data_IF_186316413632
#
_entry.id   IF_186316413632
#
_cell.length_a   1.000
_cell.length_b   1.000
_cell.length_c   1.000
_cell.angle_alpha   90.00
_cell.angle_beta   90.00
_cell.angle_gamma   90.00
#
_symmetry.space_group_name_H-M   'P 1'
#
loop_
_entity.id
_entity.type
_entity.pdbx_description
1 polymer ?
#
# COMPACT_ATOMS: atom_id res chain seq x y z
N UNK A 1 -57.42 -1.66 56.69
CA UNK A 1 -56.44 -2.36 56.69
C UNK A 1 -55.47 -1.93 55.91
N UNK A 2 -54.12 -2.08 56.74
CA UNK A 2 -52.85 -2.34 56.31
C UNK A 2 -52.67 -0.94 54.84
N UNK A 3 -51.30 -0.21 54.71
CA UNK A 3 -50.59 0.50 55.46
C UNK A 3 -49.89 0.57 53.88
N UNK A 4 -48.99 1.77 53.87
CA UNK A 4 -47.76 2.38 53.49
C UNK A 4 -47.10 1.97 52.20
N UNK A 5 -46.28 2.90 51.86
CA UNK A 5 -46.19 4.41 51.97
C UNK A 5 -45.15 5.05 50.81
N UNK A 6 -45.90 6.03 50.31
CA UNK A 6 -44.78 7.59 50.05
C UNK A 6 -43.31 7.19 49.20
N UNK A 7 -43.08 7.67 47.86
CA UNK A 7 -43.48 9.29 47.53
C UNK A 7 -42.91 9.28 46.19
N UNK A 8 -42.99 10.35 45.69
CA UNK A 8 -42.43 11.80 44.82
C UNK A 8 -41.34 11.26 43.42
N UNK A 9 -42.07 11.33 42.16
CA UNK A 9 -41.41 12.94 41.57
C UNK A 9 -40.13 12.81 41.34
N UNK A 10 -39.62 13.18 40.05
CA UNK A 10 -40.04 14.27 38.99
C UNK A 10 -39.13 14.10 37.31
N UNK A 11 -40.17 14.33 36.15
CA UNK A 11 -39.34 15.17 35.13
C UNK A 11 -37.95 14.64 34.24
N UNK A 12 -38.42 14.06 32.94
CA UNK A 12 -37.42 14.76 32.07
C UNK A 12 -36.34 15.09 31.85
N UNK A 13 -35.28 14.41 30.19
CA UNK A 13 -34.83 14.91 29.08
C UNK A 13 -34.39 14.33 28.59
N UNK A 14 -34.31 14.39 27.33
CA UNK A 14 -34.36 15.05 25.83
C UNK A 14 -33.75 14.28 24.95
N UNK A 15 -34.56 14.78 23.60
CA UNK A 15 -34.38 13.82 22.52
C UNK A 15 -33.21 15.08 21.77
N UNK A 16 -32.11 14.01 21.02
CA UNK A 16 -32.12 14.10 19.56
C UNK A 16 -30.68 14.06 18.74
N UNK A 17 -30.70 13.35 17.82
CA UNK A 17 -29.45 12.45 16.91
C UNK A 17 -28.36 13.67 15.87
N UNK A 18 -27.57 13.25 16.00
CA UNK A 18 -26.41 13.77 15.36
C UNK A 18 -26.22 13.24 13.81
N UNK A 19 -26.59 14.11 13.48
CA UNK A 19 -26.43 13.37 11.79
C UNK A 19 -24.83 13.72 10.99
N UNK A 20 -24.79 12.80 10.35
CA UNK A 20 -23.60 12.64 9.88
C UNK A 20 -22.79 13.95 8.50
N UNK A 21 -21.71 14.31 8.92
CA UNK A 21 -21.13 14.98 7.80
C UNK A 21 -20.04 14.09 7.40
N UNK A 22 -19.89 14.37 6.21
CA UNK A 22 -18.82 13.14 5.04
C UNK A 22 -18.12 14.12 4.60
N UNK A 23 -16.83 14.03 4.91
CA UNK A 23 -16.03 14.67 4.11
C UNK A 23 -14.79 13.73 3.73
N UNK A 24 -14.90 13.86 2.21
CA UNK A 24 -13.97 12.56 1.16
C UNK A 24 -12.65 13.18 1.80
N UNK A 25 -11.72 12.16 1.82
CA UNK A 25 -10.40 11.80 2.00
C UNK A 25 -9.95 11.52 0.68
N UNK A 26 -9.65 11.80 -0.50
CA UNK A 26 -8.94 11.58 -1.55
C UNK A 26 -7.76 11.64 -0.74
N UNK A 27 -7.39 10.05 -0.65
CA UNK A 27 -5.81 9.85 -0.66
C UNK A 27 -5.52 8.26 -0.76
N UNK A 28 -5.15 7.71 -1.62
CA UNK A 28 -5.23 6.41 -2.20
C UNK A 28 -3.41 6.15 -2.29
N UNK A 29 -3.22 5.99 -1.09
CA UNK A 29 -1.33 5.41 -0.97
C UNK A 29 -1.77 4.08 -0.42
N UNK A 30 -2.38 2.75 -0.50
CA UNK A 30 -2.41 1.08 -0.03
C UNK A 30 -0.49 0.82 -0.36
N UNK A 31 -0.16 0.71 0.53
CA UNK A 31 1.13 0.04 0.95
C UNK A 31 1.21 -1.21 1.85
N UNK A 32 1.08 -2.42 1.19
CA UNK A 32 0.98 -3.42 1.38
C UNK A 32 2.18 -4.15 2.62
N UNK A 33 2.01 -4.33 4.04
CA UNK A 33 2.49 -4.72 4.88
C UNK A 33 2.81 -5.99 4.98
N UNK A 34 3.47 -6.22 4.41
CA UNK A 34 3.93 -7.77 4.31
C UNK A 34 4.87 -7.85 5.29
N UNK A 35 4.26 -8.40 6.25
CA UNK A 35 5.03 -9.74 7.70
C UNK A 35 6.68 -10.08 7.57
N UNK A 36 7.42 -9.51 8.31
CA UNK A 36 8.81 -9.97 8.39
C UNK A 36 8.54 -11.25 9.14
N UNK A 37 8.46 -12.53 8.60
CA UNK A 37 8.80 -13.98 8.70
C UNK A 37 10.44 -14.26 9.10
N UNK A 38 10.44 -14.65 10.44
CA UNK A 38 12.02 -14.43 10.77
C UNK A 38 11.82 -16.53 10.54
N UNK A 39 13.08 -16.75 9.13
CA UNK A 39 13.12 -17.77 8.86
C UNK A 39 14.28 -18.35 9.28
N UNK A 40 14.42 -19.00 10.41
CA UNK A 40 15.88 -19.90 9.99
C UNK A 40 16.22 -20.76 9.46
N UNK A 41 17.00 -20.17 8.31
CA UNK A 41 17.73 -21.32 7.30
C UNK A 41 18.60 -21.82 7.96
N UNK A 42 18.30 -23.33 8.32
CA UNK A 42 19.17 -24.53 8.06
C UNK A 42 19.78 -24.72 7.40
N UNK A 43 21.12 -24.35 7.08
CA UNK A 43 21.74 -24.51 6.44
C UNK A 43 22.31 -26.76 6.39
N UNK A 44 21.65 -27.00 5.32
CA UNK A 44 21.91 -28.68 4.90
C UNK A 44 22.29 -28.32 3.77
N UNK A 45 23.73 -28.85 3.96
CA UNK A 45 25.13 -28.97 3.22
C UNK A 45 24.63 -29.94 2.55
N UNK A 46 24.20 -29.68 0.99
CA UNK A 46 24.07 -30.79 0.23
C UNK A 46 25.33 -31.12 -0.31
N UNK A 47 26.04 -31.85 0.07
CA UNK A 47 26.89 -32.63 -0.63
C UNK A 47 26.82 -32.73 -2.54
N UNK A 48 27.10 -31.67 -3.47
CA UNK A 48 27.21 -31.56 -4.66
C UNK A 48 28.00 -33.00 -5.33
N UNK A 49 27.18 -34.28 -5.56
CA UNK A 49 27.64 -35.26 -6.24
C UNK A 49 28.37 -34.25 -7.74
N UNK A 50 29.64 -34.19 -8.43
CA UNK A 50 29.88 -33.34 -9.63
C UNK A 50 29.26 -34.72 -10.36
N UNK A 51 28.06 -34.42 -10.85
CA UNK A 51 27.19 -35.32 -12.20
C UNK A 51 28.14 -35.01 -13.73
N UNK A 52 29.16 -35.86 -14.07
CA UNK A 52 30.25 -35.90 -14.78
C UNK A 52 29.32 -35.66 -16.53
N UNK A 53 29.57 -34.49 -16.79
CA UNK A 53 28.95 -34.41 -17.99
C UNK A 53 29.54 -35.64 -19.13
N UNK A 54 28.80 -36.47 -19.77
CA UNK A 54 29.47 -37.83 -20.38
C UNK A 54 29.38 -36.99 -22.09
N UNK A 55 29.71 -36.50 -22.01
CA UNK A 55 29.94 -35.24 -23.05
C UNK A 55 31.14 -35.33 -24.06
N UNK A 56 31.35 -35.11 -24.85
CA UNK A 56 32.81 -35.93 -25.79
C UNK A 56 33.12 -36.45 -25.43
N UNK A 57 32.98 -37.82 -25.27
CA UNK A 57 33.42 -39.41 -24.92
C UNK A 57 33.41 -39.75 -26.42
N UNK A 58 34.97 -40.14 -26.72
CA UNK A 58 34.80 -40.85 -28.05
C UNK A 58 34.44 -41.83 -27.89
N UNK A 59 33.51 -42.56 -29.09
CA UNK A 59 33.18 -44.09 -29.43
C UNK A 59 33.88 -44.43 -30.55
N UNK A 60 33.73 -44.09 -31.73
CA UNK A 60 34.76 -44.78 -32.63
C UNK A 60 35.71 -44.00 -33.51
N UNK A 61 36.85 -44.48 -33.82
CA UNK A 61 37.77 -43.91 -34.69
C UNK A 61 37.77 -44.51 -35.90
N UNK A 62 37.39 -44.31 -36.98
CA UNK A 62 37.53 -44.74 -38.15
C UNK A 62 38.30 -44.59 -39.18
N UNK A 63 39.31 -45.32 -40.03
CA UNK A 63 40.65 -44.87 -41.02
C UNK A 63 40.23 -45.71 -42.16
N UNK A 64 40.66 -44.71 -43.27
CA UNK A 64 40.78 -45.49 -44.23
C UNK A 64 42.12 -45.01 -45.68
N UNK A 65 42.73 -45.52 -46.13
CA UNK A 65 43.84 -45.20 -47.04
C UNK A 65 44.97 -44.62 -45.69
N UNK A 66 45.18 -45.01 -44.06
CA UNK A 66 45.94 -44.11 -43.09
C UNK A 66 47.11 -44.78 -42.85
N UNK A 67 47.84 -44.40 -42.89
CA UNK A 67 49.61 -45.07 -42.32
C UNK A 67 49.46 -46.66 -42.98
N UNK A 68 49.86 -47.45 -41.86
CA UNK A 68 49.98 -49.03 -42.59
C UNK A 68 48.20 -49.64 -42.78
N UNK A 69 47.30 -48.49 -42.75
CA UNK A 69 45.89 -49.19 -42.61
C UNK A 69 45.20 -49.12 -43.87
N UNK A 70 44.74 -49.95 -44.59
CA UNK A 70 43.94 -50.03 -45.88
C UNK A 70 42.79 -49.17 -45.58
N UNK A 71 42.14 -50.54 -44.36
CA UNK A 71 40.66 -50.12 -43.47
C UNK A 71 40.49 -50.38 -42.03
N UNK A 72 40.55 -49.35 -40.61
CA UNK A 72 40.74 -49.61 -39.90
C UNK A 72 39.41 -49.38 -38.70
N UNK A 73 38.23 -50.27 -38.18
CA UNK A 73 37.82 -49.61 -36.96
C UNK A 73 38.37 -49.96 -35.90
N UNK A 74 37.80 -48.57 -35.09
CA UNK A 74 38.13 -49.18 -33.48
C UNK A 74 37.24 -48.39 -32.60
N UNK A 75 36.61 -48.97 -32.16
CA UNK A 75 35.75 -48.99 -30.89
C UNK A 75 36.05 -48.85 -29.88
N UNK A 76 35.73 -47.59 -29.09
CA UNK A 76 35.80 -47.59 -27.56
C UNK A 76 34.84 -47.56 -26.72
N UNK A 77 35.14 -47.96 -25.29
CA UNK A 77 34.25 -47.75 -24.29
C UNK A 77 34.64 -46.46 -24.20
N UNK A 78 33.48 -46.08 -22.76
CA UNK A 78 33.50 -44.64 -22.33
C UNK A 78 34.29 -44.55 -21.48
N UNK A 79 35.33 -45.05 -20.82
CA UNK A 79 36.08 -44.89 -19.84
C UNK A 79 37.34 -45.08 -19.95
N UNK A 80 38.46 -46.10 -19.66
CA UNK A 80 39.12 -46.39 -19.76
C UNK A 80 39.07 -48.03 -21.26
N UNK A 81 40.46 -47.98 -21.91
CA UNK A 81 40.32 -48.47 -23.49
C UNK A 81 42.00 -48.98 -23.19
N UNK A 82 42.03 -50.32 -23.14
CA UNK A 82 43.23 -51.01 -23.32
C UNK A 82 43.84 -51.39 -24.69
N UNK A 83 44.61 -50.72 -25.82
CA UNK A 83 44.92 -51.06 -27.14
C UNK A 83 46.36 -51.85 -27.24
N UNK A 84 46.12 -53.39 -27.61
CA UNK A 84 47.41 -53.89 -27.72
C UNK A 84 47.56 -54.13 -29.17
N UNK A 85 48.70 -55.37 -29.49
CA UNK A 85 49.35 -55.49 -30.70
C UNK A 85 50.48 -55.77 -30.34
N UNK A 86 51.23 -56.52 -31.46
CA UNK A 86 52.56 -56.46 -32.02
C UNK A 86 53.14 -55.21 -32.01
N UNK A 87 55.16 -55.07 -32.37
CA UNK A 87 55.30 -53.93 -32.26
C UNK A 87 55.62 -53.62 -34.00
N UNK A 88 55.22 -52.52 -34.30
CA UNK A 88 54.98 -52.66 -35.74
C UNK A 88 53.67 -52.69 -36.58
N UNK A 89 52.83 -52.70 -35.41
CA UNK A 89 51.16 -52.97 -36.00
C UNK A 89 50.52 -52.38 -36.46
N UNK A 90 50.77 -50.48 -36.21
CA UNK A 90 50.22 -49.39 -36.41
C UNK A 90 49.76 -49.39 -35.54
N UNK A 91 49.69 -49.36 -34.02
CA UNK A 91 49.03 -49.29 -33.08
C UNK A 91 49.17 -47.64 -32.95
N UNK A 92 49.85 -46.90 -32.73
CA UNK A 92 50.35 -45.55 -32.96
C UNK A 92 49.29 -44.80 -33.83
N UNK A 93 49.38 -45.19 -35.43
CA UNK A 93 48.12 -44.87 -35.89
C UNK A 93 46.84 -44.00 -35.61
N UNK A 94 46.65 -44.86 -34.61
CA UNK A 94 45.14 -44.73 -33.80
C UNK A 94 44.77 -43.18 -33.43
N UNK A 95 46.44 -43.02 -32.06
CA UNK A 95 46.63 -42.00 -31.60
C UNK A 95 46.99 -40.36 -32.39
N UNK A 96 47.36 -41.02 -33.61
CA UNK A 96 47.82 -40.07 -35.11
C UNK A 96 46.69 -39.69 -35.63
N UNK A 97 45.72 -40.67 -35.85
CA UNK A 97 44.37 -40.61 -36.16
C UNK A 97 43.93 -39.46 -35.79
N UNK A 98 43.70 -39.41 -34.25
CA UNK A 98 42.80 -38.70 -33.00
C UNK A 98 43.33 -37.33 -33.26
N UNK A 99 44.87 -37.42 -32.97
CA UNK A 99 45.21 -35.71 -33.39
C UNK A 99 44.78 -35.21 -34.67
N UNK A 100 44.97 -35.70 -35.60
CA UNK A 100 45.41 -34.98 -36.76
C UNK A 100 43.69 -34.77 -37.01
N UNK A 101 42.30 -36.05 -36.84
CA UNK A 101 41.35 -35.51 -37.23
C UNK A 101 40.36 -34.35 -36.52
N UNK A 102 40.64 -33.92 -35.11
CA UNK A 102 40.27 -33.32 -34.34
C UNK A 102 41.18 -31.66 -34.38
N UNK A 103 42.16 -31.40 -34.81
CA UNK A 103 42.50 -30.34 -35.69
C UNK A 103 44.47 -30.37 -35.51
N UNK A 104 45.24 -31.57 -34.90
CA UNK A 104 46.55 -31.36 -34.68
C UNK A 104 47.35 -31.01 -36.32
N UNK A 105 48.41 -30.72 -36.13
CA UNK A 105 49.60 -30.62 -37.12
C UNK A 105 50.21 -32.20 -37.46
N UNK A 106 50.42 -32.43 -38.88
CA UNK A 106 51.30 -33.19 -38.72
C UNK A 106 52.70 -33.39 -38.26
N UNK A 107 52.94 -32.41 -37.97
CA UNK A 107 54.10 -32.14 -36.94
C UNK A 107 54.00 -32.91 -36.02
N UNK A 108 52.92 -32.31 -34.98
CA UNK A 108 52.61 -32.57 -33.94
C UNK A 108 52.81 -33.74 -33.33
N UNK A 109 51.97 -34.61 -34.08
CA UNK A 109 51.69 -36.46 -34.24
C UNK A 109 53.47 -37.12 -34.05
N UNK A 110 54.71 -36.43 -34.22
CA UNK A 110 55.48 -37.42 -34.26
C UNK A 110 55.85 -37.82 -35.73
N UNK A 111 55.02 -37.92 -36.51
CA UNK A 111 54.57 -39.34 -37.46
C UNK A 111 54.60 -38.80 -39.08
N UNK A 112 55.01 -37.59 -39.13
CA UNK A 112 55.07 -36.77 -40.63
C UNK A 112 55.19 -35.61 -40.84
N UNK A 113 56.11 -34.76 -41.91
CA UNK A 113 55.83 -33.39 -41.87
C UNK A 113 54.97 -32.52 -42.34
N UNK A 114 54.12 -33.59 -43.53
CA UNK A 114 53.15 -32.96 -44.19
C UNK A 114 52.06 -34.14 -43.48
N UNK A 115 50.60 -33.37 -44.18
CA UNK A 115 49.25 -34.46 -43.93
C UNK A 115 49.83 -35.49 -45.28
N UNK A 116 50.26 -35.25 -45.89
CA UNK A 116 50.31 -36.14 -47.83
C UNK A 116 51.02 -37.75 -46.80
N UNK A 117 51.96 -37.34 -45.69
CA UNK A 117 52.81 -39.07 -45.47
C UNK A 117 52.22 -39.34 -44.80
N UNK A 118 50.98 -39.44 -44.42
CA UNK A 118 50.08 -40.01 -43.42
C UNK A 118 49.10 -40.86 -44.67
N UNK A 119 49.08 -40.52 -45.53
CA UNK A 119 48.23 -41.16 -47.04
C UNK A 119 49.12 -42.48 -46.67
N UNK A 120 48.42 -43.92 -46.63
CA UNK A 120 49.09 -45.13 -46.95
C UNK A 120 49.67 -45.24 -48.27
N UNK A 121 50.94 -45.47 -48.15
CA UNK A 121 51.89 -46.14 -49.39
C UNK A 121 51.73 -47.90 -49.61
N UNK A 122 50.90 -48.03 -50.67
CA UNK A 122 51.11 -49.63 -50.93
C UNK A 122 52.51 -50.08 -51.63
N UNK A 123 53.03 -50.96 -51.05
CA UNK A 123 53.86 -51.77 -52.05
C UNK A 123 53.81 -52.39 -53.36
N UNK A 124 52.35 -52.69 -53.51
CA UNK A 124 51.71 -53.32 -54.96
C UNK A 124 51.53 -51.80 -56.12
N UNK A 125 52.18 -50.58 -56.24
CA UNK A 125 51.68 -49.73 -56.88
C UNK A 125 50.54 -48.56 -57.40
N UNK A 126 49.86 -49.08 -56.15
CA UNK A 126 47.94 -48.56 -55.83
C UNK A 126 48.45 -47.72 -55.15
N UNK A 127 49.00 -46.15 -55.62
CA UNK A 127 49.10 -45.32 -54.24
C UNK A 127 47.39 -44.69 -54.07
N UNK A 128 46.98 -44.42 -53.00
CA UNK A 128 45.57 -44.29 -52.55
C UNK A 128 45.65 -42.51 -52.31
N UNK A 129 44.50 -42.29 -53.27
CA UNK A 129 44.39 -40.46 -53.67
C UNK A 129 44.38 -39.75 -52.56
N UNK A 130 43.82 -39.89 -51.82
CA UNK A 130 42.81 -39.92 -50.12
C UNK A 130 42.84 -40.39 -48.97
N UNK A 131 43.37 -40.09 -47.91
CA UNK A 131 43.23 -40.98 -46.48
C UNK A 131 41.30 -40.30 -45.81
N UNK A 132 40.89 -41.19 -45.30
CA UNK A 132 39.90 -40.79 -44.90
C UNK A 132 40.04 -41.09 -43.63
N UNK A 133 39.95 -40.16 -42.40
CA UNK A 133 40.14 -40.27 -40.63
C UNK A 133 38.33 -39.86 -40.52
N UNK A 134 37.99 -40.74 -39.41
CA UNK A 134 36.60 -39.96 -39.23
C UNK A 134 36.49 -40.43 -37.56
N UNK A 135 35.88 -39.46 -36.85
CA UNK A 135 35.91 -39.64 -35.33
C UNK A 135 34.17 -39.81 -34.57
N UNK A 136 33.73 -40.49 -34.24
CA UNK A 136 32.58 -40.36 -33.32
C UNK A 136 32.79 -39.92 -31.93
N UNK A 137 31.90 -38.31 -31.34
CA UNK A 137 32.22 -38.14 -30.43
C UNK A 137 30.01 -38.59 -30.12
N UNK A 138 30.10 -38.87 -28.48
CA UNK A 138 28.99 -38.74 -27.55
C UNK A 138 28.74 -36.99 -27.57
N UNK A 139 27.54 -36.77 -28.18
CA UNK A 139 27.11 -35.36 -28.10
C UNK A 139 25.43 -35.59 -27.05
N UNK A 140 25.07 -36.42 -26.40
CA UNK A 140 23.94 -36.71 -25.62
C UNK A 140 24.24 -35.88 -24.36
N UNK A 141 23.55 -34.77 -23.88
CA UNK A 141 23.69 -33.52 -22.81
C UNK A 141 23.00 -34.17 -21.84
N UNK A 142 22.32 -35.63 -21.75
CA UNK A 142 21.41 -35.61 -20.91
C UNK A 142 22.16 -36.08 -19.92
N UNK A 143 22.32 -35.22 -18.53
CA UNK A 143 23.23 -35.64 -17.40
C UNK A 143 22.32 -37.16 -16.35
N UNK A 144 23.00 -38.26 -16.36
CA UNK A 144 21.87 -39.25 -15.79
C UNK A 144 21.21 -39.26 -14.51
N UNK A 145 20.52 -37.93 -14.22
CA UNK A 145 19.56 -37.25 -13.31
C UNK A 145 18.11 -37.83 -14.04
N UNK A 146 18.10 -37.85 -15.13
CA UNK A 146 16.84 -38.25 -15.63
C UNK A 146 16.56 -40.18 -14.76
N UNK A 147 17.06 -40.91 -14.60
CA UNK A 147 16.61 -42.47 -13.64
C UNK A 147 16.15 -41.88 -12.32
N UNK A 148 15.94 -40.69 -11.50
CA UNK A 148 15.20 -40.74 -10.49
C UNK A 148 13.82 -40.07 -10.64
N UNK A 149 13.16 -39.87 -11.83
CA UNK A 149 12.48 -39.66 -12.01
C UNK A 149 11.00 -40.79 -12.28
N UNK A 150 11.88 -41.79 -12.10
CA UNK A 150 10.13 -42.50 -11.88
C UNK A 150 9.84 -43.05 -10.52
N UNK A 151 9.76 -42.48 -9.43
CA UNK A 151 9.34 -42.73 -8.39
C UNK A 151 7.89 -42.19 -8.09
N UNK A 152 7.16 -41.76 -9.39
CA UNK A 152 5.71 -41.23 -9.25
C UNK A 152 4.54 -42.22 -9.67
N UNK A 153 4.06 -43.14 -9.04
CA UNK A 153 3.62 -44.23 -9.36
C UNK A 153 2.09 -44.16 -10.47
N UNK A 154 2.40 -43.68 -11.49
CA UNK A 154 0.74 -43.57 -12.51
C UNK A 154 1.55 -44.81 -13.87
N UNK A 155 1.06 -45.62 -14.15
CA UNK A 155 1.69 -45.81 -15.50
C UNK A 155 0.45 -44.95 -16.39
N UNK A 156 1.42 -44.17 -18.05
CA UNK A 156 0.91 -43.50 -18.61
C UNK A 156 1.17 -44.17 -20.01
N UNK A 157 0.09 -44.37 -21.03
CA UNK A 157 0.52 -45.42 -22.34
C UNK A 157 1.00 -44.61 -23.00
N UNK A 158 2.30 -45.19 -23.40
CA UNK A 158 3.18 -45.87 -25.17
C UNK A 158 2.00 -44.79 -25.78
N UNK A 159 3.56 -43.32 -25.71
CA UNK A 159 3.40 -42.38 -27.08
C UNK A 159 5.14 -41.96 -26.94
N UNK A 160 5.52 -42.28 -27.77
CA UNK A 160 6.89 -41.39 -28.22
C UNK A 160 7.32 -40.13 -27.94
N UNK A 161 7.41 -39.61 -26.32
CA UNK A 161 7.94 -38.73 -25.97
C UNK A 161 9.05 -38.53 -26.12
N UNK A 162 9.62 -38.03 -27.38
CA UNK A 162 10.71 -36.99 -26.97
C UNK A 162 10.59 -35.96 -26.30
N UNK A 163 11.92 -35.86 -25.53
CA UNK A 163 11.77 -34.56 -24.68
C UNK A 163 11.81 -33.21 -25.29
N UNK A 164 11.52 -32.36 -25.08
CA UNK A 164 11.89 -30.68 -26.18
C UNK A 164 13.05 -30.63 -25.49
N UNK A 165 13.89 -30.63 -26.61
CA UNK A 165 15.40 -29.89 -26.67
C UNK A 165 15.04 -28.33 -26.24
N UNK A 166 15.41 -28.32 -24.73
CA UNK A 166 15.71 -26.93 -23.93
C UNK A 166 15.83 -26.86 -22.96
N UNK A 167 16.90 -26.17 -22.68
CA UNK A 167 17.62 -25.67 -22.15
C UNK A 167 18.52 -26.18 -20.54
N UNK A 168 19.49 -26.15 -21.15
CA UNK A 168 19.96 -27.44 -19.80
C UNK A 168 21.16 -28.68 -20.67
N UNK A 169 21.20 -28.51 -21.61
CA UNK A 169 21.90 -29.94 -22.09
C UNK A 169 23.34 -29.26 -22.70
N UNK A 170 24.20 -30.16 -22.12
CA UNK A 170 25.30 -29.58 -22.14
C UNK A 170 26.10 -29.88 -23.59
N UNK A 171 25.06 -30.32 -24.57
CA UNK A 171 25.48 -30.72 -25.41
C UNK A 171 25.39 -29.62 -26.55
N UNK A 172 26.57 -29.83 -27.75
CA UNK A 172 27.31 -29.20 -28.23
C UNK A 172 25.61 -28.89 -29.72
N UNK A 173 24.92 -28.01 -29.96
CA UNK A 173 24.37 -27.66 -31.10
C UNK A 173 23.66 -28.77 -31.10
N UNK A 174 22.84 -29.54 -30.41
CA UNK A 174 21.97 -30.77 -30.36
C UNK A 174 20.54 -30.19 -31.49
N UNK A 175 20.43 -29.45 -31.67
CA UNK A 175 19.67 -29.53 -32.86
C UNK A 175 19.93 -29.39 -34.25
N UNK A 176 21.39 -29.36 -34.06
CA UNK A 176 22.24 -29.49 -35.81
C UNK A 176 22.74 -30.66 -35.54
N UNK A 177 23.69 -31.35 -34.50
CA UNK A 177 24.19 -32.75 -34.23
C UNK A 177 23.16 -33.41 -33.98
N UNK A 178 22.37 -33.44 -33.11
CA UNK A 178 21.84 -35.23 -32.67
C UNK A 178 22.73 -35.08 -31.34
N UNK A 179 22.51 -36.24 -30.89
CA UNK A 179 22.81 -36.72 -29.80
C UNK A 179 24.56 -37.67 -30.22
N UNK A 180 24.87 -37.97 -31.29
CA UNK A 180 26.41 -38.08 -31.95
C UNK A 180 26.83 -36.93 -32.73
N UNK A 181 28.24 -36.91 -33.15
CA UNK A 181 29.18 -35.99 -34.29
C UNK A 181 29.85 -36.56 -34.44
N UNK A 182 30.11 -37.15 -36.06
CA UNK A 182 31.03 -37.29 -36.73
C UNK A 182 32.05 -36.24 -37.28
N UNK A 183 32.88 -36.15 -36.53
CA UNK A 183 34.59 -35.39 -37.09
C UNK A 183 35.04 -36.08 -38.37
N UNK A 184 34.82 -36.05 -39.56
CA UNK A 184 35.99 -36.42 -40.65
C UNK A 184 37.12 -35.42 -41.05
N UNK A 185 37.91 -35.84 -41.41
CA UNK A 185 39.65 -35.60 -42.01
C UNK A 185 39.83 -35.91 -42.53
N UNK A 186 39.21 -35.23 -44.31
CA UNK A 186 40.16 -35.81 -45.68
C UNK A 186 41.06 -35.46 -45.85
N UNK A 187 42.20 -36.32 -45.99
CA UNK A 187 43.62 -35.87 -46.74
C UNK A 187 44.16 -36.75 -47.72
N UNK A 188 43.92 -35.47 -48.97
CA UNK A 188 44.46 -35.42 -50.31
C UNK A 188 45.54 -35.59 -50.83
N UNK A 189 45.99 -36.01 -51.42
CA UNK A 189 47.95 -36.51 -51.96
C UNK A 189 48.08 -35.28 -52.71
N UNK A 190 47.35 -34.01 -53.13
CA UNK A 190 47.52 -32.90 -53.77
C UNK A 190 48.16 -32.40 -52.44
N UNK A 191 48.10 -32.71 -50.94
CA UNK A 191 48.80 -32.05 -49.79
C UNK A 191 47.66 -30.94 -49.48
N UNK A 192 46.18 -31.13 -50.03
CA UNK A 192 45.19 -30.26 -49.20
C UNK A 192 44.24 -31.47 -48.37
N UNK A 193 43.53 -30.68 -46.96
CA UNK A 193 42.72 -31.29 -46.30
C UNK A 193 41.86 -30.48 -45.93
N UNK A 194 40.48 -31.30 -45.79
CA UNK A 194 39.14 -30.82 -45.95
C UNK A 194 38.77 -31.45 -44.60
N UNK A 195 38.39 -30.75 -43.46
CA UNK A 195 37.32 -30.88 -42.51
C UNK A 195 35.73 -31.24 -43.06
N UNK A 196 35.15 -32.49 -42.36
CA UNK A 196 33.11 -32.33 -42.41
C UNK A 196 33.42 -32.65 -40.97
N UNK A 197 32.23 -31.74 -40.43
CA UNK A 197 31.28 -31.85 -39.31
C UNK A 197 30.28 -32.22 -39.42
N UNK A 198 29.61 -33.62 -39.76
CA UNK A 198 28.32 -34.25 -39.60
C UNK A 198 27.88 -34.89 -38.69
N UNK A 199 26.71 -34.85 -38.66
CA UNK A 199 25.72 -35.32 -37.75
C UNK A 199 25.11 -36.65 -37.40
N UNK A 200 24.25 -36.84 -36.20
CA UNK A 200 24.12 -38.28 -36.06
C UNK A 200 24.02 -39.43 -37.55
N UNK A 201 23.23 -38.99 -38.20
CA UNK A 201 22.90 -39.55 -39.89
C UNK A 201 23.97 -39.41 -41.11
N UNK A 202 24.75 -38.82 -40.67
CA UNK A 202 26.00 -38.46 -41.60
C UNK A 202 26.00 -37.37 -42.44
N UNK A 203 24.79 -36.38 -42.15
CA UNK A 203 25.06 -35.17 -43.25
C UNK A 203 26.15 -34.33 -42.62
N UNK A 204 26.48 -33.33 -44.15
CA UNK A 204 27.56 -32.71 -43.35
C UNK A 204 26.93 -31.48 -42.75
N UNK A 205 27.07 -31.19 -41.73
CA UNK A 205 26.34 -29.45 -40.95
C UNK A 205 27.44 -28.57 -40.96
N UNK A 206 28.69 -29.16 -41.51
CA UNK A 206 29.76 -27.57 -41.38
C UNK A 206 31.19 -27.98 -42.14
N UNK A 207 32.14 -27.55 -42.58
CA UNK A 207 33.03 -27.71 -43.24
C UNK A 207 34.53 -26.98 -42.56
N UNK A 208 34.16 -26.02 -41.74
CA UNK A 208 34.63 -24.71 -41.03
C UNK A 208 35.71 -25.34 -40.31
N UNK A 209 37.08 -25.20 -40.04
CA UNK A 209 38.05 -25.23 -38.51
C UNK A 209 37.31 -24.34 -37.42
N UNK A 210 36.70 -23.03 -37.77
CA UNK A 210 36.55 -23.05 -36.67
C UNK A 210 35.81 -23.19 -35.92
N UNK A 211 34.51 -23.62 -36.38
CA UNK A 211 33.19 -24.57 -36.08
C UNK A 211 33.86 -26.05 -35.39
N UNK A 212 34.79 -26.89 -35.81
CA UNK A 212 35.80 -27.73 -34.89
C UNK A 212 35.94 -27.07 -33.82
N UNK A 213 37.09 -26.14 -34.05
CA UNK A 213 37.61 -25.64 -32.68
C UNK A 213 36.51 -24.94 -31.83
N UNK A 214 35.48 -23.98 -32.16
CA UNK A 214 34.44 -24.08 -31.56
C UNK A 214 33.37 -25.39 -30.45
N UNK A 215 33.69 -26.63 -31.40
CA UNK A 215 33.11 -27.73 -30.71
C UNK A 215 33.98 -27.94 -29.66
N UNK A 216 35.37 -27.82 -30.01
CA UNK A 216 36.27 -28.59 -29.20
C UNK A 216 36.59 -27.61 -27.98
N UNK A 217 36.20 -26.91 -28.08
CA UNK A 217 36.34 -25.65 -26.54
C UNK A 217 35.19 -26.02 -25.99
N UNK A 218 33.76 -26.29 -26.92
CA UNK A 218 32.87 -26.45 -25.70
C UNK A 218 32.60 -27.76 -25.06
N UNK A 219 33.37 -28.60 -25.82
CA UNK A 219 33.34 -30.23 -25.38
C UNK A 219 34.91 -30.34 -24.48
N UNK A 220 35.44 -29.24 -24.13
CA UNK A 220 36.61 -29.16 -23.39
C UNK A 220 37.55 -30.24 -23.71
N UNK A 221 37.81 -30.79 -25.39
CA UNK A 221 38.65 -31.64 -25.44
C UNK A 221 39.90 -30.85 -26.20
N UNK A 222 40.85 -31.26 -25.31
CA UNK A 222 42.55 -30.24 -25.82
C UNK A 222 43.60 -31.44 -25.78
N UNK A 223 43.40 -31.50 -27.60
CA UNK A 223 44.23 -32.07 -28.03
C UNK A 223 45.30 -32.07 -28.13
N UNK A 224 45.79 -30.27 -28.29
CA UNK A 224 47.91 -29.75 -28.21
C UNK A 224 48.33 -29.98 -27.36
N UNK A 225 47.42 -30.37 -25.74
CA UNK A 225 48.03 -30.14 -24.35
C UNK A 225 48.44 -31.52 -23.75
N UNK A 226 49.98 -31.78 -23.87
CA UNK A 226 50.96 -32.83 -23.69
C UNK A 226 50.33 -33.67 -22.85
N UNK A 227 49.62 -32.90 -21.44
CA UNK A 227 48.91 -34.28 -20.00
C UNK A 227 47.62 -34.68 -20.97
N UNK A 228 47.09 -34.54 -22.11
CA UNK A 228 45.74 -35.30 -22.52
C UNK A 228 46.09 -36.06 -23.47
N UNK A 229 47.46 -35.45 -24.37
CA UNK A 229 47.81 -36.42 -25.35
C UNK A 229 48.85 -36.87 -25.07
N UNK A 230 49.33 -38.04 -23.98
CA UNK A 230 50.70 -38.04 -23.79
C UNK A 230 51.73 -39.53 -24.76
N UNK A 231 51.98 -39.26 -25.78
CA UNK A 231 52.48 -40.18 -27.15
C UNK A 231 53.90 -40.54 -26.17
N UNK A 232 54.61 -41.30 -26.97
CA UNK A 232 55.85 -42.19 -26.65
C UNK A 232 57.00 -40.91 -26.57
N UNK A 233 57.27 -39.98 -27.44
CA UNK A 233 58.02 -38.92 -27.65
C UNK A 233 57.95 -37.87 -27.03
N UNK A 234 56.52 -37.68 -26.44
CA UNK A 234 56.22 -36.01 -26.18
C UNK A 234 56.69 -36.98 -24.27
N UNK A 235 56.36 -37.78 -24.12
CA UNK A 235 56.88 -38.52 -22.49
C UNK A 235 58.62 -38.69 -22.87
N UNK A 236 59.31 -38.78 -23.66
CA UNK A 236 60.49 -38.51 -23.64
C UNK A 236 60.65 -37.05 -23.74
N UNK A 237 60.41 -36.59 -24.25
CA UNK A 237 60.42 -34.75 -23.92
C UNK A 237 60.50 -34.52 -22.54
N UNK A 238 59.71 -35.09 -22.03
CA UNK A 238 59.12 -34.75 -20.60
C UNK A 238 60.01 -35.46 -19.77
N UNK A 239 60.45 -36.25 -19.94
CA UNK A 239 61.51 -36.81 -19.20
C UNK A 239 62.93 -35.99 -19.31
N UNK A 240 63.36 -36.02 -20.45
CA UNK A 240 64.90 -35.59 -21.22
C UNK A 240 64.60 -34.63 -21.74
N UNK A 241 63.71 -33.52 -21.89
CA UNK A 241 63.95 -32.60 -22.90
C UNK A 241 64.74 -31.73 -22.22
N UNK A 242 64.96 -30.64 -22.63
CA UNK A 242 65.91 -29.25 -22.55
C UNK A 242 65.39 -28.65 -21.81
N UNK A 243 65.76 -27.34 -20.98
CA UNK A 243 64.64 -26.51 -20.30
C UNK A 243 63.14 -25.79 -21.21
N UNK A 244 63.33 -25.13 -22.46
CA UNK A 244 62.71 -24.96 -23.62
C UNK A 244 61.72 -25.92 -23.56
N UNK A 245 61.90 -27.23 -23.69
CA UNK A 245 60.81 -28.03 -23.71
C UNK A 245 59.99 -28.30 -22.63
N UNK A 246 60.52 -28.16 -21.48
CA UNK A 246 59.97 -27.75 -20.25
C UNK A 246 59.10 -26.89 -19.75
N UNK A 247 59.45 -25.87 -20.41
CA UNK A 247 59.07 -24.35 -20.17
C UNK A 247 57.42 -23.99 -21.11
N UNK A 248 57.14 -25.70 -21.81
CA UNK A 248 55.77 -25.57 -22.11
C UNK A 248 54.50 -25.95 -20.96
N UNK A 249 55.33 -26.56 -20.17
CA UNK A 249 54.54 -27.33 -18.77
C UNK A 249 54.97 -26.04 -17.97
N UNK A 250 55.56 -25.20 -17.66
CA UNK A 250 56.13 -24.21 -16.66
C UNK A 250 55.00 -22.96 -17.18
N UNK A 251 55.00 -22.99 -19.08
CA UNK A 251 53.79 -22.15 -19.23
C UNK A 251 52.25 -22.54 -19.06
N UNK A 252 52.04 -23.64 -18.59
CA UNK A 252 50.69 -24.18 -18.36
C UNK A 252 51.02 -23.78 -16.93
N UNK A 253 51.50 -24.07 -15.63
CA UNK A 253 51.47 -23.35 -14.55
C UNK A 253 51.39 -21.94 -14.63
N UNK A 254 52.49 -21.44 -15.47
CA UNK A 254 51.95 -19.92 -15.08
C UNK A 254 50.81 -19.20 -15.45
N UNK A 255 49.90 -20.26 -16.53
CA UNK A 255 48.20 -19.74 -16.65
C UNK A 255 47.66 -20.29 -15.40
N UNK A 256 48.10 -21.27 -15.04
CA UNK A 256 47.03 -22.02 -13.73
C UNK A 256 47.11 -20.95 -12.42
N UNK A 257 48.23 -20.15 -12.33
CA UNK A 257 48.47 -19.22 -11.12
C UNK A 257 47.77 -17.65 -11.83
N UNK A 258 47.57 -17.44 -13.19
CA UNK A 258 47.21 -16.49 -13.15
C UNK A 258 45.62 -16.85 -13.31
N UNK A 259 44.80 -18.04 -13.42
CA UNK A 259 43.49 -18.15 -13.12
C UNK A 259 42.87 -18.02 -11.84
N UNK A 260 43.98 -18.58 -10.85
CA UNK A 260 44.07 -18.55 -9.57
C UNK A 260 43.60 -17.11 -9.00
N UNK A 261 44.74 -16.22 -9.76
CA UNK A 261 44.49 -15.03 -9.44
C UNK A 261 43.31 -13.88 -9.78
N UNK A 262 42.75 -14.20 -11.10
CA UNK A 262 41.76 -14.11 -11.24
C UNK A 262 40.17 -14.10 -10.42
N UNK A 263 40.64 -15.74 -10.02
CA UNK A 263 39.52 -15.92 -9.27
C UNK A 263 39.42 -14.94 -7.92
N UNK A 264 40.25 -15.34 -7.65
CA UNK A 264 40.39 -14.04 -5.91
C UNK A 264 39.94 -13.09 -6.13
N UNK A 265 40.62 -11.98 -7.17
CA UNK A 265 40.27 -11.16 -7.23
C UNK A 265 38.60 -10.66 -7.77
N UNK A 266 38.12 -12.00 -8.37
CA UNK A 266 36.72 -11.69 -9.00
C UNK A 266 35.87 -11.73 -7.12
N UNK A 267 36.07 -12.74 -6.28
CA UNK A 267 35.60 -12.31 -4.90
C UNK A 267 35.47 -11.57 -4.15
N UNK A 268 36.90 -10.58 -4.07
CA UNK A 268 37.36 -8.93 -3.48
C UNK A 268 35.82 -8.32 -4.35
N UNK A 269 35.95 -8.35 -5.90
CA UNK A 269 34.88 -7.34 -6.78
C UNK A 269 33.52 -7.47 -6.32
N UNK A 270 32.96 -8.97 -5.93
CA UNK A 270 31.59 -8.81 -6.00
C UNK A 270 31.40 -8.71 -4.52
N UNK A 271 32.43 -8.36 -3.29
CA UNK A 271 32.42 -7.96 -2.10
C UNK A 271 32.36 -6.29 -2.23
N UNK A 272 33.76 -5.82 -2.66
CA UNK A 272 33.33 -4.31 -2.87
C UNK A 272 31.67 -3.84 -3.78
N UNK A 273 31.51 -4.15 -4.38
CA UNK A 273 30.08 -3.70 -5.44
C UNK A 273 28.75 -3.95 -4.41
N UNK A 274 28.72 -5.46 -3.38
CA UNK A 274 27.95 -5.31 -2.48
C UNK A 274 28.11 -4.38 -1.24
N UNK A 275 29.34 -3.37 -0.63
CA UNK A 275 29.32 -2.72 -0.13
C UNK A 275 29.17 -1.77 -0.30
N UNK A 276 29.30 -1.22 -2.03
CA UNK A 276 28.93 -0.02 -2.55
C UNK A 276 27.56 0.21 -2.54
N UNK A 277 26.83 -0.81 -2.82
CA UNK A 277 25.17 -1.23 -2.86
C UNK A 277 24.64 -0.81 -1.61
N UNK A 278 25.49 -0.86 -0.70
CA UNK A 278 24.74 -0.94 0.59
C UNK A 278 24.68 0.54 1.32
N UNK A 279 26.07 0.70 0.97
CA UNK A 279 26.04 2.48 1.50
C UNK A 279 25.23 3.00 1.04
N UNK A 280 25.01 3.09 -0.27
CA UNK A 280 23.62 3.94 -0.96
C UNK A 280 22.45 3.70 -0.63
N UNK A 281 21.98 2.65 -0.41
CA UNK A 281 20.75 2.43 0.67
C UNK A 281 20.92 3.03 1.82
N UNK A 282 21.69 3.05 2.71
CA UNK A 282 22.07 3.14 4.03
C UNK A 282 22.04 4.87 3.91
N UNK A 283 22.52 5.67 2.61
CA UNK A 283 22.35 6.86 2.43
C UNK A 283 20.93 7.47 2.25
N UNK A 284 20.39 6.84 1.29
CA UNK A 284 18.76 6.50 1.48
C UNK A 284 18.25 6.55 2.53
N UNK A 285 18.30 5.81 3.27
CA UNK A 285 17.70 5.71 4.27
C UNK A 285 17.93 6.42 5.76
N UNK A 286 19.06 7.37 5.64
CA UNK A 286 19.19 8.44 6.70
C UNK A 286 18.26 9.82 5.95
N UNK A 287 18.55 10.03 4.74
CA UNK A 287 18.06 11.11 4.39
C UNK A 287 16.51 11.09 4.49
N UNK A 288 16.20 10.02 4.26
CA UNK A 288 14.63 10.03 4.73
C UNK A 288 14.24 10.31 6.14
N UNK A 289 15.33 9.70 7.15
CA UNK A 289 15.23 9.66 8.59
C UNK A 289 14.76 11.15 8.81
N UNK A 290 16.05 12.01 8.25
CA UNK A 290 16.36 13.09 8.75
C UNK A 290 15.05 13.78 8.27
N UNK A 291 14.47 13.98 7.01
CA UNK A 291 13.30 14.13 6.18
C UNK A 291 11.83 14.27 7.87
N UNK A 292 11.72 12.74 7.92
CA UNK A 292 10.59 12.29 8.79
C UNK A 292 10.59 12.69 10.45
N UNK A 293 12.17 13.00 10.73
CA UNK A 293 12.35 13.98 12.15
C UNK A 293 12.09 15.72 12.03
N UNK A 294 12.47 15.77 10.81
CA UNK A 294 11.79 17.45 10.46
C UNK A 294 10.33 17.45 10.30
N UNK A 295 9.99 16.63 10.28
CA UNK A 295 7.87 16.46 9.92
C UNK A 295 7.53 16.26 11.33
N UNK A 296 8.17 15.48 11.93
CA UNK A 296 7.76 14.71 13.62
C UNK A 296 7.95 16.02 13.99
N UNK A 297 8.86 17.29 13.92
CA UNK A 297 9.07 18.20 14.75
C UNK A 297 7.91 19.90 14.81
N UNK A 298 7.45 19.50 13.30
CA UNK A 298 6.82 19.99 12.56
C UNK A 298 5.33 20.04 12.99
N UNK A 299 4.63 19.06 13.21
CA UNK A 299 3.99 17.52 13.73
C UNK A 299 3.57 18.87 15.66
N UNK A 300 4.54 18.06 16.02
CA UNK A 300 4.48 18.46 17.68
C UNK A 300 4.75 19.92 17.45
N UNK A 301 4.99 20.88 17.34
CA UNK A 301 5.25 22.17 17.27
C UNK A 301 3.61 22.88 16.69
N UNK A 302 2.94 22.14 15.91
CA UNK A 302 0.93 22.09 15.55
C UNK A 302 0.89 22.09 16.85
N UNK A 303 1.07 20.72 17.50
CA UNK A 303 0.54 20.30 19.12
C UNK A 303 0.15 20.86 19.37
N UNK A 304 1.62 21.55 19.98
CA UNK A 304 1.58 22.38 21.09
C UNK A 304 1.08 23.78 21.20
N UNK A 305 0.93 23.93 19.88
CA UNK A 305 0.26 25.65 19.85
C UNK A 305 -1.47 25.38 19.61
N UNK A 306 -1.94 24.27 19.26
CA UNK A 306 -3.42 23.91 19.20
C UNK A 306 -3.68 23.81 20.69
N UNK A 307 -2.84 23.04 21.52
CA UNK A 307 -2.89 23.00 22.91
C UNK A 307 -2.66 24.01 23.73
N UNK A 308 -2.08 24.79 23.22
CA UNK A 308 -2.24 26.25 23.97
C UNK A 308 -3.10 26.76 23.82
N UNK A 309 -3.65 27.09 22.60
CA UNK A 309 -5.40 27.83 21.98
C UNK A 309 -6.51 26.80 22.92
N UNK A 310 -6.54 25.58 23.00
CA UNK A 310 -7.46 25.30 23.72
C UNK A 310 -7.74 25.42 25.22
N UNK A 311 -6.17 25.28 25.95
CA UNK A 311 -6.07 25.85 27.19
C UNK A 311 -6.75 27.51 27.93
N UNK A 312 -6.30 28.07 26.30
CA UNK A 312 -6.69 29.66 26.38
C UNK A 312 -8.68 29.71 26.38
N UNK A 313 -9.27 29.37 25.47
CA UNK A 313 -10.53 28.44 25.37
C UNK A 313 -11.34 28.27 26.49
N UNK A 314 -10.54 27.16 27.07
CA UNK A 314 -11.48 26.81 27.91
C UNK A 314 -11.22 27.66 29.36
N UNK A 315 -10.09 28.26 29.76
CA UNK A 315 -9.80 29.72 30.44
C UNK A 315 -10.96 30.69 29.95
N UNK A 316 -11.15 31.11 29.07
CA UNK A 316 -12.40 31.73 28.84
C UNK A 316 -13.83 31.41 28.64
N UNK A 317 -13.94 30.17 28.59
CA UNK A 317 -15.24 29.34 28.68
C UNK A 317 -16.04 29.39 30.01
N UNK A 318 -14.40 29.02 30.96
CA UNK A 318 -14.86 29.16 32.29
C UNK A 318 -14.96 30.73 32.91
N UNK A 319 -14.11 31.61 32.73
CA UNK A 319 -14.56 33.20 32.75
C UNK A 319 -16.39 33.44 32.74
N UNK A 320 -17.01 32.85 31.34
CA UNK A 320 -18.22 32.97 31.01
C UNK A 320 -18.51 32.46 31.73
N UNK A 321 -18.96 31.31 31.80
CA UNK A 321 -19.75 30.62 32.97
C UNK A 321 -19.71 30.71 34.54
N UNK A 322 -18.78 31.33 34.70
CA UNK A 322 -18.92 32.47 35.95
C UNK A 322 -19.93 33.28 36.05
N UNK A 323 -19.63 34.28 35.09
CA UNK A 323 -20.89 35.34 34.68
C UNK A 323 -22.31 34.83 34.66
N UNK A 324 -22.68 33.77 34.08
CA UNK A 324 -23.79 33.22 33.68
C UNK A 324 -24.25 32.95 35.40
N UNK A 325 -23.78 31.64 35.78
CA UNK A 325 -23.88 31.78 37.60
C UNK A 325 -24.42 33.09 38.45
N UNK A 326 -23.38 34.45 37.73
CA UNK A 326 -24.07 35.73 38.56
C UNK A 326 -25.19 36.37 38.03
N UNK A 327 -25.16 36.07 36.63
CA UNK A 327 -26.47 36.41 35.81
C UNK A 327 -27.79 35.84 36.66
N UNK A 328 -27.76 34.11 37.05
CA UNK A 328 -28.96 33.99 37.08
C UNK A 328 -29.48 33.97 38.11
N UNK A 329 -28.16 34.33 39.29
CA UNK A 329 -28.25 34.78 40.86
C UNK A 329 -29.31 36.57 40.83
N UNK A 330 -28.73 36.75 40.07
CA UNK A 330 -29.67 38.00 40.06
C UNK A 330 -31.07 38.26 39.48
N UNK A 331 -31.08 37.09 38.33
CA UNK A 331 -32.22 37.32 38.11
C UNK A 331 -33.52 36.31 38.83
N UNK A 332 -33.11 35.10 39.50
CA UNK A 332 -33.36 34.76 41.02
C UNK A 332 -33.75 35.67 41.95
N UNK A 333 -32.72 36.63 41.95
CA UNK A 333 -33.02 37.80 42.98
C UNK A 333 -34.15 38.63 42.85
N UNK A 334 -34.14 39.12 41.51
CA UNK A 334 -35.45 40.04 40.96
C UNK A 334 -36.80 38.91 40.98
N UNK A 335 -36.94 38.00 40.31
CA UNK A 335 -37.60 36.68 40.69
C UNK A 335 -38.30 37.02 41.91
N UNK A 336 -37.52 36.81 43.22
CA UNK A 336 -38.05 36.62 44.69
C UNK A 336 -38.65 38.04 44.88
N UNK A 337 -37.85 39.24 44.88
CA UNK A 337 -37.99 40.85 44.62
C UNK A 337 -39.95 40.89 44.06
N UNK A 338 -40.24 40.50 42.62
CA UNK A 338 -41.24 40.56 42.25
C UNK A 338 -42.23 40.16 42.76
N UNK A 339 -42.16 38.54 43.58
CA UNK A 339 -42.54 37.89 44.30
C UNK A 339 -43.33 38.68 45.30
N UNK A 340 -42.47 38.98 46.45
CA UNK A 340 -42.44 39.31 47.50
C UNK A 340 -43.41 40.91 47.48
N UNK A 341 -43.26 41.52 45.87
CA UNK A 341 -44.38 42.89 45.99
C UNK A 341 -45.65 42.28 45.32
N UNK A 342 -46.04 41.41 44.74
CA UNK A 342 -47.40 40.99 44.55
C UNK A 342 -48.19 41.08 44.65
N UNK A 343 -48.16 40.29 46.42
CA UNK A 343 -48.89 40.00 47.53
C UNK A 343 -49.27 41.41 48.17
N UNK A 344 -48.64 42.54 48.59
CA UNK A 344 -49.08 43.69 49.29
C UNK A 344 -49.81 44.60 47.88
N UNK A 345 -49.17 44.28 46.71
CA UNK A 345 -49.52 45.37 45.42
C UNK A 345 -51.35 44.64 45.56
N UNK A 346 -51.37 43.44 45.20
CA UNK A 346 -52.66 43.11 45.02
C UNK A 346 -53.49 43.32 46.66
N UNK A 347 -53.27 43.15 47.76
CA UNK A 347 -54.28 43.91 49.13
C UNK A 347 -54.03 45.28 48.69
N UNK A 348 -53.66 46.09 48.13
CA UNK A 348 -53.97 47.50 48.07
C UNK A 348 -54.40 47.53 46.80
N UNK A 349 -54.43 46.87 45.95
CA UNK A 349 -55.56 46.70 44.54
C UNK A 349 -56.91 46.13 44.56
N UNK A 350 -57.25 45.46 45.77
CA UNK A 350 -58.23 45.19 46.41
C UNK A 350 -58.91 46.14 47.49
N UNK A 351 -58.15 46.85 48.20
CA UNK A 351 -58.71 47.71 49.06
C UNK A 351 -58.99 48.81 48.23
N UNK A 352 -58.11 49.25 47.02
CA UNK A 352 -58.48 50.69 46.23
C UNK A 352 -59.88 50.15 45.68
N UNK A 353 -60.38 48.87 45.23
CA UNK A 353 -61.71 48.75 44.59
C UNK A 353 -62.57 48.87 45.59
N UNK A 354 -62.14 48.51 46.97
CA UNK A 354 -63.14 48.58 48.01
C UNK A 354 -63.70 49.88 48.19
N UNK A 355 -62.79 50.69 48.24
CA UNK A 355 -63.23 52.08 48.85
C UNK A 355 -63.83 52.54 47.22
N UNK A 356 -63.43 52.37 46.07
CA UNK A 356 -64.08 52.88 44.85
C UNK A 356 -65.46 52.62 45.34
N UNK A 357 -65.54 51.26 45.35
CA UNK A 357 -67.42 50.85 45.46
C UNK A 357 -68.24 51.67 46.59
N UNK A 358 -67.43 52.11 47.68
CA UNK A 358 -68.15 52.61 49.00
C UNK A 358 -68.03 53.80 48.53
N UNK A 359 -67.46 54.32 47.65
CA UNK A 359 -67.12 55.73 47.30
C UNK A 359 -68.48 55.43 46.47
N UNK A 360 -68.65 55.34 45.20
CA UNK A 360 -69.49 54.99 44.80
C UNK A 360 -71.26 55.21 45.29
N UNK A 361 -71.42 54.15 46.32
CA UNK A 361 -72.57 53.99 47.46
C UNK A 361 -72.88 55.37 47.84
N UNK A 362 -71.53 55.83 48.34
CA UNK A 362 -71.66 57.37 49.04
C UNK A 362 -72.53 58.42 48.15
N UNK A 363 -71.55 58.44 47.06
CA UNK A 363 -72.12 59.51 46.26
C UNK A 363 -73.37 59.39 45.16
N UNK A 364 -73.78 58.04 45.28
CA UNK A 364 -75.24 57.60 44.99
C UNK A 364 -76.52 58.22 45.85
N UNK A 365 -75.82 57.56 47.78
CA UNK A 365 -76.65 58.14 48.46
C UNK A 365 -76.37 59.63 48.75
N UNK A 366 -75.71 60.26 48.56
CA UNK A 366 -75.73 61.86 48.13
C UNK A 366 -76.43 62.25 47.29
N UNK A 367 -76.56 61.80 46.46
CA UNK A 367 -77.39 62.11 45.06
C UNK A 367 -78.82 61.73 45.33
N UNK A 368 -79.57 60.75 46.68
CA UNK A 368 -80.63 60.66 46.64
C UNK A 368 -81.15 61.59 47.80
N UNK A 369 -80.42 61.37 48.26
CA UNK A 369 -80.74 62.99 49.85
C UNK A 369 -80.66 64.14 49.24
N UNK A 370 -79.80 64.83 48.98
CA UNK A 370 -79.70 65.97 47.83
C UNK A 370 -81.28 66.37 47.06
N UNK A 371 -81.81 65.53 46.48
CA UNK A 371 -83.24 65.13 45.60
C UNK A 371 -84.28 65.64 46.74
N UNK A 372 -84.22 64.27 47.56
CA UNK A 372 -85.07 64.42 48.65
C UNK A 372 -85.15 65.61 49.66
N UNK A 373 -83.88 66.62 49.94
CA UNK A 373 -83.47 67.47 50.55
C UNK A 373 -84.31 68.98 49.64
N UNK A 374 -84.52 68.61 48.33
CA UNK A 374 -85.00 69.69 47.58
C UNK A 374 -86.38 69.22 47.44
N UNK A 375 -86.97 68.43 47.37
CA UNK A 375 -88.66 68.03 47.39
C UNK A 375 -88.64 68.82 49.18
N UNK A 376 -88.07 68.30 49.93
CA UNK A 376 -88.73 68.87 51.73
C UNK A 376 -88.73 70.44 51.65
N UNK A 377 -87.46 70.81 50.72
CA UNK A 377 -87.54 72.89 50.29
C UNK A 377 -88.82 73.23 49.44
N UNK A 378 -89.03 72.03 48.40
CA UNK A 378 -90.78 72.73 48.04
C UNK A 378 -91.84 72.56 48.13
N UNK A 379 -91.53 71.28 48.57
CA UNK A 379 -92.87 71.77 50.07
C UNK A 379 -93.24 72.48 50.93
N UNK A 380 -92.20 72.72 51.53
CA UNK A 380 -91.49 73.69 52.71
C UNK A 380 -92.03 75.29 51.98
N UNK A 381 -91.78 75.21 51.10
CA UNK A 381 -92.12 76.86 50.30
C UNK A 381 -93.66 76.66 49.85
N UNK A 382 -94.03 75.91 49.00
CA UNK A 382 -95.58 75.41 48.93
C UNK A 382 -96.33 76.16 50.35
N UNK A 383 -95.57 75.27 51.60
CA UNK A 383 -96.48 75.32 52.67
C UNK A 383 -96.40 76.91 53.25
N UNK A 384 -95.31 77.10 53.27
CA UNK A 384 -95.26 78.66 53.33
C UNK A 384 -96.00 79.60 52.66
N UNK A 385 -95.56 79.54 51.27
CA UNK A 385 -96.94 80.63 50.07
C UNK A 385 -97.83 80.45 50.88
N UNK A 386 -98.60 79.09 51.33
CA UNK A 386 -100.17 78.73 51.55
C UNK A 386 -100.98 79.81 53.02
N UNK A 387 -99.17 79.36 53.79
CA UNK A 387 -99.53 80.38 54.95
C UNK A 387 -99.78 81.82 54.77
N UNK A 388 -98.87 82.37 53.79
CA UNK A 388 -98.60 83.89 53.12
C UNK A 388 -100.01 84.07 52.96
N UNK A 389 -100.85 83.16 51.90
CA UNK A 389 -102.28 83.52 51.38
C UNK A 389 -103.52 83.47 52.40
N UNK A 390 -103.15 82.32 53.36
CA UNK A 390 -103.74 82.46 54.53
C UNK A 390 -104.02 83.75 55.34
N UNK A 391 -102.95 83.92 55.98
CA UNK A 391 -102.68 85.43 56.61
C UNK A 391 -102.94 86.89 55.26
N UNK A 392 -102.71 86.80 54.45
CA UNK A 392 -102.93 87.80 53.50
C UNK A 392 -104.81 87.81 53.35
N UNK A 393 -105.57 86.55 53.18
CA UNK A 393 -106.88 86.32 53.90
C UNK A 393 -107.54 86.75 54.42
N UNK A 394 -106.77 86.57 56.03
CA UNK A 394 -107.26 87.18 57.27
C UNK A 394 -107.25 88.74 57.05
N UNK A 395 -105.78 89.19 56.55
CA UNK A 395 -105.36 90.37 56.78
C UNK A 395 -106.69 91.69 55.49
N UNK A 396 -107.24 90.98 55.04
CA UNK A 396 -107.89 91.33 53.56
C UNK A 396 -109.76 91.47 54.27
N UNK A 397 -109.70 90.58 54.96
CA UNK A 397 -110.63 90.03 55.76
C UNK A 397 -111.01 91.13 57.02
N UNK A 398 -109.93 91.38 57.78
CA UNK A 398 -109.55 92.68 58.44
C UNK A 398 -109.63 93.80 58.15
N UNK A 399 -109.49 94.08 57.07
CA UNK A 399 -109.39 95.27 56.19
C UNK A 399 -111.12 95.72 56.15
N UNK A 400 -111.77 94.04 55.14
CA UNK A 400 -113.09 94.71 55.09
C UNK A 400 -113.84 95.29 56.10
N UNK A 401 -113.58 94.52 57.58
CA UNK A 401 -114.02 95.07 58.72
C UNK A 401 -114.09 96.39 59.76
N UNK A 402 -112.77 96.79 59.30
CA UNK A 402 -112.44 97.90 59.46
C UNK A 402 -113.09 98.86 58.42
N UNK A 403 -113.20 98.96 57.14
CA UNK A 403 -113.98 99.84 56.36
C UNK A 403 -115.24 99.94 56.53
N UNK A 404 -115.51 98.98 56.69
CA UNK A 404 -117.42 98.43 57.87
C UNK A 404 -117.62 99.55 58.77
N UNK A 405 -116.43 99.30 59.82
CA UNK A 405 -116.07 100.08 61.35
C UNK A 405 -116.58 101.34 61.10
N UNK A 406 -115.39 102.09 59.80
CA UNK A 406 -115.10 103.48 60.04
C UNK A 406 -116.55 104.05 59.02
N UNK A 407 -117.02 103.42 57.86
CA UNK A 407 -118.76 103.65 57.78
C UNK A 407 -119.60 103.81 58.78
N UNK A 408 -119.32 103.12 59.61
CA UNK A 408 -120.48 103.03 60.92
C UNK A 408 -120.36 104.29 61.37
N UNK A 409 -118.71 104.72 61.59
CA UNK A 409 -118.41 105.64 62.44
C UNK A 409 -118.91 106.93 61.62
N UNK A 410 -118.74 107.19 60.78
CA UNK A 410 -119.03 108.29 59.77
C UNK A 410 -120.97 108.48 59.88
N UNK A 411 -121.26 107.46 59.84
CA UNK A 411 -122.78 107.68 59.87
C UNK A 411 -123.18 107.81 60.75
N UNK A 412 -122.95 107.85 61.79
CA UNK A 412 -122.94 108.28 63.51
C UNK A 412 -122.50 109.39 63.69
N UNK A 413 -121.41 110.18 63.21
CA UNK A 413 -120.90 111.37 63.00
C UNK A 413 -122.14 112.25 62.73
N UNK A 414 -122.56 111.72 61.46
CA UNK A 414 -123.84 112.61 60.21
C UNK A 414 -124.56 112.39 61.35
N UNK A 415 -125.21 111.69 62.21
CA UNK A 415 -126.78 111.40 63.11
C UNK A 415 -126.18 112.89 64.25
N UNK A 416 -125.09 112.55 64.61
CA UNK A 416 -124.62 113.45 65.61
C UNK A 416 -125.12 115.04 65.11
N UNK A 417 -124.79 115.24 63.70
CA UNK A 417 -124.60 116.64 63.22
C UNK A 417 -126.06 117.35 63.17
N UNK A 418 -127.04 116.26 62.80
CA UNK A 418 -128.55 116.79 62.82
C UNK A 418 -129.32 116.74 63.73
N UNK A 419 -129.01 116.43 64.82
CA UNK A 419 -129.70 115.91 65.96
C UNK A 419 -129.74 117.48 67.16
N UNK A 420 -128.99 118.27 66.37
CA UNK A 420 -128.75 120.46 67.55
C UNK A 420 -129.42 120.85 67.07
N UNK A 421 -130.01 120.79 65.58
CA UNK A 421 -130.72 122.03 65.09
C UNK A 421 -132.39 121.55 64.66
N UNK A 422 -132.89 120.96 65.96
CA UNK A 422 -133.90 120.71 66.02
C UNK A 422 -134.61 120.64 67.84
N UNK A 423 -134.76 122.36 68.08
CA UNK A 423 -135.46 122.55 69.73
C UNK A 423 -134.60 122.82 71.14
#
# INVERSE_FOLDING_TARGET
MAANSAKARKRHAGDSPSSVYVLQSDASDEDEFAHVGSSQSSQSQSQTSLDRSEMGVIEEIYCENFMCHRKMVVKLGRNINFITGENGSGKSAIIAALQICLGASARTTHRGKSLKNLIRNSDQGEQPRSALVRITLLNDGTSISSSLCTLSRRPLPIHNVCMPIGKGTDAFRPEQFGTRIQVERLIRIEGTAEYRLKDMDGRVVSKAKADLEAMLDHLNIQIDNPCAVLDQENAKLFLKGDPADKYKFAHLEEKLVSVKHHLAWSFVRVKETECETLREELEQCQTKADGYKKHMAKYQAQVEALTADQHHLNESLELETEKLADLDKQQQELKHRQRQLRYPQQIKEAERKQLEHNLQKSKKRLVEIEKDKLKKRQRYQEYMSSLEHKQARSAKELDSVQLRLDDALDQKRHLEVISIYII
#
